data_IF_457851048734
#
_entry.id   IF_457851048734
#
_cell.length_a   1.000
_cell.length_b   1.000
_cell.length_c   1.000
_cell.angle_alpha   90.00
_cell.angle_beta   90.00
_cell.angle_gamma   90.00
#
_symmetry.space_group_name_H-M   'P 1'
#
loop_
_entity.id
_entity.type
_entity.pdbx_description
1 polymer ?
#
# COMPACT_ATOMS: atom_id res chain seq x y z
N UNK A 1 -31.64 -64.56 -20.33
CA UNK A 1 -32.25 -63.07 -20.04
C UNK A 1 -30.89 -62.54 -19.33
N UNK A 2 -30.44 -61.69 -20.47
CA UNK A 2 -29.03 -60.23 -20.49
C UNK A 2 -29.27 -59.08 -20.19
N UNK A 3 -29.22 -58.69 -19.38
CA UNK A 3 -29.63 -57.17 -19.26
C UNK A 3 -29.23 -55.97 -20.31
N UNK A 4 -29.47 -54.87 -20.25
CA UNK A 4 -29.43 -53.35 -20.72
C UNK A 4 -27.83 -53.09 -20.26
N UNK A 5 -27.43 -52.46 -20.84
CA UNK A 5 -26.89 -51.37 -20.37
C UNK A 5 -26.38 -50.08 -22.12
N UNK A 6 -27.67 -49.27 -22.22
CA UNK A 6 -26.97 -48.08 -23.52
C UNK A 6 -26.64 -46.99 -22.60
N UNK A 7 -25.41 -46.93 -22.94
CA UNK A 7 -24.80 -45.80 -22.18
C UNK A 7 -25.41 -44.13 -22.87
N UNK A 8 -25.49 -43.53 -22.11
CA UNK A 8 -26.29 -42.16 -22.73
C UNK A 8 -24.64 -41.22 -22.86
N UNK A 9 -24.55 -40.10 -23.72
CA UNK A 9 -24.04 -38.76 -23.67
C UNK A 9 -23.69 -37.97 -22.90
N UNK A 10 -22.83 -37.42 -22.26
CA UNK A 10 -23.17 -36.83 -20.95
C UNK A 10 -23.38 -35.03 -22.09
N UNK A 11 -24.02 -34.66 -21.92
CA UNK A 11 -24.66 -33.18 -22.45
C UNK A 11 -23.43 -32.19 -21.70
N UNK A 12 -22.69 -31.40 -22.88
CA UNK A 12 -21.71 -30.28 -22.80
C UNK A 12 -22.59 -28.80 -21.95
N UNK A 13 -21.89 -28.29 -21.20
CA UNK A 13 -22.23 -27.12 -20.51
C UNK A 13 -22.69 -25.85 -21.23
N UNK A 14 -23.67 -25.17 -21.48
CA UNK A 14 -23.99 -24.06 -22.29
C UNK A 14 -23.29 -23.11 -21.28
N UNK A 15 -22.25 -22.08 -21.97
CA UNK A 15 -22.36 -20.67 -20.85
C UNK A 15 -23.35 -19.68 -21.85
N UNK A 16 -23.94 -19.39 -20.45
CA UNK A 16 -24.99 -18.45 -20.55
C UNK A 16 -24.10 -16.88 -20.50
N UNK A 17 -23.97 -16.03 -21.20
CA UNK A 17 -23.53 -15.11 -21.22
C UNK A 17 -24.27 -14.06 -20.47
N UNK A 18 -24.16 -13.50 -19.38
CA UNK A 18 -24.62 -12.59 -18.42
C UNK A 18 -24.06 -11.38 -19.26
N UNK A 19 -24.74 -10.07 -19.58
CA UNK A 19 -24.56 -8.97 -19.56
C UNK A 19 -25.31 -8.23 -18.71
N UNK A 20 -24.34 -7.60 -17.93
CA UNK A 20 -24.07 -6.75 -17.24
C UNK A 20 -23.43 -5.39 -17.68
N UNK A 21 -23.92 -4.29 -18.05
CA UNK A 21 -23.27 -2.94 -17.92
C UNK A 21 -22.88 -2.29 -16.72
N UNK A 22 -21.60 -3.10 -16.21
CA UNK A 22 -20.90 -2.03 -15.36
C UNK A 22 -19.97 -1.26 -16.09
N UNK A 23 -20.47 0.19 -15.47
CA UNK A 23 -19.80 1.59 -16.17
C UNK A 23 -18.14 1.02 -15.78
N UNK A 24 -17.09 0.98 -16.38
CA UNK A 24 -15.79 1.02 -16.41
C UNK A 24 -15.14 2.41 -16.09
N UNK A 25 -14.83 2.29 -14.73
CA UNK A 25 -14.58 3.42 -13.94
C UNK A 25 -12.93 2.63 -14.52
N UNK A 26 -12.34 3.59 -15.42
CA UNK A 26 -10.89 2.91 -15.62
C UNK A 26 -9.72 2.95 -14.33
N UNK A 27 -9.49 1.81 -14.53
CA UNK A 27 -8.02 1.43 -13.59
C UNK A 27 -6.81 2.21 -14.20
N UNK A 28 -6.18 3.33 -13.45
CA UNK A 28 -5.14 3.61 -13.67
C UNK A 28 -3.71 2.52 -13.45
N UNK A 29 -3.64 1.98 -14.28
CA UNK A 29 -2.28 1.34 -14.40
C UNK A 29 -1.02 2.25 -14.43
N UNK A 30 -0.43 2.57 -13.28
CA UNK A 30 0.72 3.21 -13.16
C UNK A 30 1.42 2.78 -13.70
N UNK A 31 2.48 3.21 -14.63
CA UNK A 31 3.55 2.83 -15.21
C UNK A 31 4.69 4.01 -14.57
N UNK A 32 5.36 3.42 -13.46
CA UNK A 32 5.86 4.03 -12.41
C UNK A 32 7.49 3.47 -13.45
N UNK A 33 8.70 4.19 -13.51
CA UNK A 33 9.87 4.11 -13.99
C UNK A 33 10.68 3.45 -12.56
N UNK A 34 11.79 2.75 -13.15
CA UNK A 34 12.46 2.24 -11.46
C UNK A 34 13.08 3.32 -11.26
N UNK A 35 13.17 3.34 -10.17
CA UNK A 35 14.12 4.73 -9.44
C UNK A 35 15.17 4.28 -9.36
N UNK A 36 16.66 5.11 -8.90
CA UNK A 36 17.87 5.20 -9.55
C UNK A 36 18.48 4.54 -7.78
N UNK A 37 17.24 5.00 -6.39
CA UNK A 37 17.14 4.58 -5.30
C UNK A 37 16.85 3.61 -4.71
N UNK A 38 17.23 2.93 -3.93
CA UNK A 38 16.43 2.04 -3.10
C UNK A 38 15.91 2.15 -2.34
N UNK A 39 15.07 0.94 -1.91
CA UNK A 39 14.03 1.42 -0.09
C UNK A 39 14.59 -0.14 0.76
N UNK A 40 14.82 0.48 1.79
CA UNK A 40 13.93 -0.80 3.28
C UNK A 40 12.75 -0.67 3.23
N UNK A 41 12.31 -1.87 2.89
CA UNK A 41 10.78 -2.46 3.63
C UNK A 41 11.07 -3.41 4.98
N UNK A 42 9.84 -3.49 5.84
CA UNK A 42 9.61 -4.43 6.38
C UNK A 42 8.69 -3.95 7.38
N UNK A 43 7.53 -5.83 7.89
CA UNK A 43 6.81 -5.38 8.15
C UNK A 43 6.50 -4.84 9.65
N UNK A 44 5.74 -3.54 10.12
CA UNK A 44 5.61 -3.63 11.95
C UNK A 44 4.88 -4.30 11.98
N UNK A 45 4.57 -4.45 13.37
CA UNK A 45 3.74 -5.15 14.52
C UNK A 45 2.35 -3.98 14.30
N UNK A 46 1.03 -4.60 14.20
CA UNK A 46 -0.55 -3.60 14.15
C UNK A 46 -0.06 -3.28 15.82
N UNK A 47 0.21 -3.89 16.65
CA UNK A 47 0.44 -3.19 17.97
C UNK A 47 0.86 -1.98 18.16
N UNK A 48 2.06 -1.73 17.57
CA UNK A 48 2.96 -0.54 17.61
C UNK A 48 2.61 0.69 16.92
N UNK A 49 1.24 0.37 15.94
CA UNK A 49 1.17 1.52 14.92
C UNK A 49 0.65 3.04 15.66
N UNK A 50 -0.39 2.50 17.02
CA UNK A 50 -1.14 3.37 17.56
C UNK A 50 -0.32 4.49 18.24
N UNK A 51 1.02 3.65 18.85
CA UNK A 51 2.36 4.54 19.67
C UNK A 51 2.84 5.38 19.05
N UNK A 52 3.46 4.65 17.84
CA UNK A 52 4.44 5.34 16.44
C UNK A 52 3.41 6.62 16.08
N UNK A 53 2.16 6.32 15.51
CA UNK A 53 1.85 7.36 14.74
C UNK A 53 1.35 8.21 15.78
N UNK A 54 1.01 8.19 16.93
CA UNK A 54 0.61 9.21 18.16
C UNK A 54 2.10 10.64 18.18
N UNK A 55 2.66 9.20 18.48
CA UNK A 55 4.34 10.31 18.56
C UNK A 55 4.65 10.95 17.73
N UNK A 56 4.79 10.49 16.50
CA UNK A 56 5.10 11.55 15.09
C UNK A 56 3.90 12.57 14.64
N UNK A 57 2.58 12.34 15.28
CA UNK A 57 1.76 13.64 15.28
C UNK A 57 2.43 15.01 16.53
N UNK A 58 3.15 14.50 17.54
CA UNK A 58 3.93 15.30 18.65
C UNK A 58 4.74 16.16 17.86
N UNK A 59 5.60 14.92 16.85
CA UNK A 59 6.68 16.20 16.51
C UNK A 59 6.78 16.68 14.95
N UNK A 60 5.03 16.52 14.37
CA UNK A 60 5.03 17.23 13.71
C UNK A 60 5.07 19.22 13.34
N UNK A 61 6.38 19.79 12.35
CA UNK A 61 6.41 21.47 12.85
C UNK A 61 5.29 21.98 12.68
N UNK A 62 5.35 23.24 13.35
CA UNK A 62 4.18 24.10 13.09
C UNK A 62 4.47 25.12 12.27
N UNK A 63 5.46 25.32 11.64
CA UNK A 63 5.97 26.12 11.02
C UNK A 63 5.64 25.69 8.92
N UNK A 64 5.79 24.08 9.33
CA UNK A 64 5.43 23.16 7.73
C UNK A 64 4.26 23.26 7.35
N UNK A 65 4.18 23.46 6.01
CA UNK A 65 3.14 23.70 5.33
C UNK A 65 2.27 22.38 5.47
N UNK A 66 0.70 22.66 5.42
CA UNK A 66 -0.27 21.44 5.93
C UNK A 66 -0.21 20.89 6.93
N UNK A 67 0.97 21.03 7.91
CA UNK A 67 1.22 20.69 9.41
C UNK A 67 -0.07 20.28 10.24
N UNK A 68 -1.04 20.88 10.33
CA UNK A 68 -2.38 20.46 10.95
C UNK A 68 -2.96 19.12 9.94
N UNK A 69 -2.67 19.58 8.81
CA UNK A 69 -3.28 17.84 8.00
C UNK A 69 -3.02 16.87 8.17
N UNK A 70 -1.50 16.93 8.59
CA UNK A 70 -0.52 15.66 8.51
C UNK A 70 -0.54 15.26 10.13
N UNK A 71 -0.71 16.16 11.20
CA UNK A 71 -1.15 16.37 12.61
C UNK A 71 -2.52 15.45 12.69
N UNK A 72 -3.85 15.36 11.92
CA UNK A 72 -4.77 14.94 11.93
C UNK A 72 -4.90 13.43 11.34
N UNK A 73 -4.01 13.63 9.94
CA UNK A 73 -3.87 12.54 9.37
C UNK A 73 -2.92 11.36 10.60
N UNK A 74 -2.19 11.80 10.82
CA UNK A 74 -1.15 10.49 11.66
C UNK A 74 -2.53 10.42 13.12
N UNK A 75 -3.13 11.26 13.69
CA UNK A 75 -3.95 11.28 14.49
C UNK A 75 -4.86 10.02 14.71
N UNK A 76 -5.67 9.93 13.27
CA UNK A 76 -6.69 9.55 12.26
C UNK A 76 -5.55 7.75 12.41
N UNK A 77 -4.78 7.37 11.67
CA UNK A 77 -3.65 6.27 12.09
C UNK A 77 -3.78 6.04 13.37
N UNK A 78 -3.64 6.99 14.02
CA UNK A 78 -2.79 6.54 15.65
C UNK A 78 -4.15 5.76 16.63
N UNK A 79 -5.44 6.40 15.96
CA UNK A 79 -6.49 6.29 16.77
C UNK A 79 -7.03 4.53 16.09
N UNK A 80 -6.85 4.44 14.96
CA UNK A 80 -7.34 3.29 14.14
C UNK A 80 -6.88 1.99 14.35
N UNK A 81 -8.12 0.86 14.67
CA UNK A 81 -7.34 -0.38 14.82
C UNK A 81 -7.74 -1.12 13.58
N UNK A 82 -6.42 -1.58 13.48
CA UNK A 82 -5.80 -2.39 11.52
C UNK A 82 -6.93 -3.60 11.40
N UNK A 83 -7.47 -3.36 10.63
CA UNK A 83 -7.83 -4.66 10.15
C UNK A 83 -7.65 -6.08 9.80
N UNK A 84 -8.07 -6.97 10.10
CA UNK A 84 -7.86 -8.44 10.25
C UNK A 84 -7.36 -8.35 8.01
N UNK A 85 -6.34 -9.08 7.76
CA UNK A 85 -6.00 -8.73 6.63
C UNK A 85 -5.39 -7.71 5.87
N UNK A 86 -4.66 -6.51 6.69
CA UNK A 86 -3.89 -5.63 6.27
C UNK A 86 -2.98 -5.81 6.83
N UNK A 87 -2.10 -5.46 6.36
CA UNK A 87 -0.26 -5.25 7.07
C UNK A 87 0.51 -4.41 6.77
N UNK A 88 1.05 -3.80 8.02
CA UNK A 88 1.34 -2.14 8.36
C UNK A 88 2.88 -2.55 7.48
N UNK A 89 3.33 -1.33 6.40
CA UNK A 89 4.31 -1.76 6.17
C UNK A 89 5.03 -0.12 6.44
N UNK A 90 6.37 -0.45 7.00
CA UNK A 90 7.58 0.09 7.42
C UNK A 90 8.69 0.44 6.54
N UNK A 91 8.92 1.73 5.89
CA UNK A 91 9.60 2.20 4.48
C UNK A 91 11.17 2.92 5.06
N UNK A 92 11.86 2.85 4.74
CA UNK A 92 12.66 3.84 4.72
C UNK A 92 14.08 4.08 3.56
N UNK A 93 14.57 5.05 3.33
CA UNK A 93 15.86 4.89 2.07
C UNK A 93 16.73 3.94 2.92
N UNK A 94 17.13 3.67 1.54
CA UNK A 94 18.57 2.88 2.00
C UNK A 94 20.07 2.98 1.74
N UNK A 95 20.02 4.77 1.61
CA UNK A 95 21.48 5.22 1.57
C UNK A 95 22.28 4.91 2.55
N UNK A 96 21.94 4.61 3.90
CA UNK A 96 22.72 4.85 5.36
C UNK A 96 22.90 2.88 5.16
N UNK A 97 22.33 2.01 4.57
CA UNK A 97 22.33 0.42 4.55
C UNK A 97 22.79 -0.21 3.55
N UNK A 98 23.77 -1.17 3.72
CA UNK A 98 24.29 -2.60 2.96
C UNK A 98 23.75 -2.45 1.74
N UNK A 99 22.54 -2.44 1.44
CA UNK A 99 21.63 -3.19 0.65
C UNK A 99 20.16 -2.55 0.70
N UNK A 100 19.05 -2.17 -0.36
CA UNK A 100 18.25 -1.73 -0.11
C UNK A 100 16.77 -3.35 -0.32
N UNK A 101 16.03 -3.27 0.09
CA UNK A 101 14.97 -4.55 -0.28
C UNK A 101 13.78 -4.60 0.47
N UNK A 102 13.07 -6.11 1.11
CA UNK A 102 12.83 -6.54 1.89
C UNK A 102 13.52 -6.98 3.30
N UNK A 103 13.41 -6.42 4.77
CA UNK A 103 14.12 -7.17 5.85
C UNK A 103 12.80 -7.84 6.61
N UNK A 104 13.63 -9.17 7.38
CA UNK A 104 12.76 -9.53 8.38
C UNK A 104 12.66 -8.57 9.63
N UNK A 105 13.43 -8.20 10.37
CA UNK A 105 13.83 -7.17 11.01
C UNK A 105 14.33 -5.80 10.21
N UNK A 106 13.67 -4.44 10.99
CA UNK A 106 13.76 -3.41 11.28
C UNK A 106 15.07 -2.83 11.48
N UNK A 107 15.92 -2.33 9.64
CA UNK A 107 17.14 -2.73 9.90
C UNK A 107 17.52 -0.89 10.15
N UNK A 108 16.83 0.12 10.22
CA UNK A 108 16.54 1.31 10.52
C UNK A 108 15.42 1.78 11.17
N UNK A 109 14.73 3.29 11.31
CA UNK A 109 14.13 4.16 11.62
C UNK A 109 12.94 3.92 10.43
N UNK A 110 11.44 3.48 10.76
CA UNK A 110 10.51 3.90 9.77
C UNK A 110 10.45 5.76 9.49
N UNK A 111 10.73 6.09 8.34
CA UNK A 111 10.35 7.23 7.36
C UNK A 111 8.66 7.13 7.02
N UNK A 112 8.29 6.35 6.32
CA UNK A 112 7.26 6.29 6.22
C UNK A 112 6.20 4.85 6.58
N UNK A 113 5.02 5.06 6.98
CA UNK A 113 4.21 3.89 7.38
C UNK A 113 2.83 3.33 5.90
N UNK A 114 2.89 2.36 5.54
CA UNK A 114 1.83 2.39 4.44
C UNK A 114 1.23 1.41 5.40
N UNK A 115 -0.69 1.21 5.13
CA UNK A 115 -1.30 0.49 5.62
C UNK A 115 -1.78 -0.22 4.36
N UNK A 116 -1.55 -1.89 3.78
CA UNK A 116 -1.55 -2.12 2.64
C UNK A 116 -2.73 -3.33 2.80
N UNK A 117 -4.01 -3.29 1.87
CA UNK A 117 -4.69 -4.51 2.47
C UNK A 117 -4.26 -5.26 0.96
N UNK A 118 -4.10 -6.95 1.15
CA UNK A 118 -3.49 -7.84 0.38
C UNK A 118 -4.30 -8.38 -0.10
N UNK A 119 -4.55 -8.73 -1.39
CA UNK A 119 -5.58 -9.45 -2.05
C UNK A 119 -5.02 -9.86 -3.33
N UNK A 120 -6.32 -9.90 -4.51
CA UNK A 120 -5.80 -9.80 -6.18
C UNK A 120 -4.93 -8.90 -6.36
N UNK A 121 -5.78 -7.81 -5.84
CA UNK A 121 -5.34 -6.16 -6.07
C UNK A 121 -4.84 -6.01 -4.52
N UNK A 122 -3.69 -5.09 -4.56
CA UNK A 122 -2.69 -4.81 -3.16
C UNK A 122 -3.50 -3.21 -3.03
N UNK A 123 -4.50 -2.96 -2.19
CA UNK A 123 -4.81 -1.60 -1.76
C UNK A 123 -4.19 -0.71 -0.59
N UNK A 124 -3.59 0.77 -0.57
CA UNK A 124 -2.85 1.29 -0.39
C UNK A 124 -3.98 1.81 0.41
N UNK A 125 -4.44 1.45 2.06
CA UNK A 125 -5.49 2.10 2.53
C UNK A 125 -5.13 3.95 3.26
N UNK A 126 -3.96 3.55 3.91
CA UNK A 126 -3.27 4.68 4.28
C UNK A 126 -2.00 4.99 3.94
N UNK A 127 -1.12 6.01 4.21
CA UNK A 127 0.37 6.48 3.96
C UNK A 127 0.05 7.63 5.19
N UNK A 128 1.13 7.37 5.97
CA UNK A 128 1.78 8.60 6.52
C UNK A 128 3.19 8.84 6.60
N UNK A 129 3.75 9.85 6.72
CA UNK A 129 5.06 10.28 6.81
C UNK A 129 5.75 10.57 8.04
N UNK A 130 6.93 10.06 8.78
CA UNK A 130 7.25 10.57 9.90
C UNK A 130 7.80 12.04 9.52
N UNK A 131 7.90 12.83 10.71
CA UNK A 131 8.28 14.26 10.83
C UNK A 131 9.69 14.46 10.71
N UNK A 132 9.60 15.39 9.93
CA UNK A 132 11.22 15.56 9.71
C UNK A 132 12.12 14.64 8.45
N UNK A 133 11.46 13.94 7.69
CA UNK A 133 11.47 13.39 6.59
C UNK A 133 11.73 14.52 5.67
N UNK A 134 12.55 14.47 4.38
CA UNK A 134 12.18 15.74 3.29
C UNK A 134 11.36 14.71 2.61
N UNK A 135 10.22 15.47 1.80
CA UNK A 135 9.05 14.79 0.80
C UNK A 135 9.57 14.17 -0.30
N UNK A 136 10.77 14.96 -0.81
CA UNK A 136 11.81 14.20 -1.93
C UNK A 136 11.73 12.80 -1.74
N UNK A 137 12.88 12.74 -0.43
CA UNK A 137 13.04 11.17 -0.29
C UNK A 137 11.93 10.36 0.10
N UNK A 138 10.49 10.66 0.97
CA UNK A 138 9.61 10.41 0.97
C UNK A 138 8.93 9.18 -0.37
N UNK A 139 8.66 10.39 -1.34
CA UNK A 139 8.61 9.92 -2.77
C UNK A 139 9.08 9.18 -3.38
N UNK A 140 10.28 9.21 -2.70
CA UNK A 140 11.47 8.08 -4.25
C UNK A 140 11.18 6.79 -3.13
N UNK A 141 11.19 6.22 -1.69
CA UNK A 141 10.88 5.67 -1.40
C UNK A 141 9.65 4.88 -1.57
N UNK A 142 8.80 5.11 -1.35
CA UNK A 142 7.08 5.35 -2.02
C UNK A 142 7.25 4.82 -3.39
N UNK A 143 7.53 5.38 -4.07
CA UNK A 143 7.74 4.89 -5.61
C UNK A 143 8.59 3.36 -6.13
N UNK A 144 9.90 3.69 -5.29
CA UNK A 144 10.55 2.85 -5.31
C UNK A 144 9.95 1.35 -4.91
N UNK A 145 9.48 1.30 -3.49
CA UNK A 145 8.24 0.22 -3.05
C UNK A 145 7.36 0.17 -4.11
N UNK A 146 6.15 0.81 -4.51
CA UNK A 146 5.44 0.73 -5.40
C UNK A 146 5.60 -0.03 -6.37
N UNK A 147 6.77 0.27 -7.14
CA UNK A 147 7.31 -0.65 -8.28
C UNK A 147 7.72 -1.44 -7.68
N UNK A 148 8.39 -2.22 -6.73
CA UNK A 148 9.06 -3.52 -6.43
C UNK A 148 7.46 -4.76 -6.16
N UNK A 149 6.74 -3.83 -6.50
CA UNK A 149 5.27 -4.94 -6.38
C UNK A 149 5.02 -5.18 -8.01
N UNK A 150 5.17 -4.39 -8.77
CA UNK A 150 5.16 -5.10 -9.97
C UNK A 150 5.56 -6.58 -9.95
N UNK A 151 4.71 -7.40 -11.22
CA UNK A 151 3.37 -7.09 -11.99
C UNK A 151 2.26 -7.02 -10.99
N UNK A 152 2.51 -7.52 -10.22
CA UNK A 152 1.02 -7.02 -9.08
C UNK A 152 0.43 -5.76 -9.01
N UNK A 153 -0.95 -5.65 -9.68
CA UNK A 153 -1.42 -4.57 -9.58
C UNK A 153 -2.02 -4.00 -8.11
N UNK A 154 -1.73 -2.19 -7.87
CA UNK A 154 -2.13 -2.09 -6.84
C UNK A 154 -3.31 -0.27 -6.92
N UNK A 155 -3.99 -0.25 -5.97
CA UNK A 155 -4.19 0.52 -6.11
C UNK A 155 -4.48 1.86 -4.85
N UNK A 156 -4.98 2.85 -5.31
CA UNK A 156 -4.66 3.87 -4.05
C UNK A 156 -6.61 4.49 -3.12
N UNK A 157 -6.59 3.83 -2.21
CA UNK A 157 -7.76 4.22 -1.69
C UNK A 157 -8.28 5.51 -1.08
N UNK A 158 -6.61 6.08 -0.44
CA UNK A 158 -7.04 7.54 0.05
C UNK A 158 -5.72 8.67 -0.21
N UNK A 159 -6.30 8.91 -1.91
CA UNK A 159 -5.64 9.90 -2.08
C UNK A 159 -4.93 11.14 -1.71
N UNK A 160 -6.07 11.61 -0.04
CA UNK A 160 -5.86 12.90 0.09
C UNK A 160 -4.45 12.66 1.16
N UNK A 161 -3.93 11.33 1.66
CA UNK A 161 -3.04 11.04 2.08
C UNK A 161 -1.61 11.50 1.36
N UNK A 162 -1.86 11.12 -0.15
CA UNK A 162 -0.88 11.57 -0.56
C UNK A 162 -0.29 13.09 -1.00
N UNK A 163 -1.58 13.72 -1.17
CA UNK A 163 -2.09 14.93 -1.05
C UNK A 163 -1.09 16.11 -0.14
N UNK A 164 -1.72 15.80 1.61
CA UNK A 164 -1.15 15.96 2.29
C UNK A 164 0.23 15.52 2.66
N UNK A 165 0.94 14.87 2.71
CA UNK A 165 2.01 14.48 2.79
C UNK A 165 3.50 14.39 1.47
N UNK A 166 2.71 15.72 0.25
CA UNK A 166 3.19 15.94 -1.39
C UNK A 166 3.83 14.85 -1.49
N UNK A 167 3.06 13.82 -1.74
CA UNK A 167 3.53 12.63 -2.62
C UNK A 167 2.89 12.91 -3.75
N UNK A 168 3.89 12.54 -5.10
CA UNK A 168 3.37 12.52 -6.35
C UNK A 168 3.77 11.23 -6.93
N UNK A 169 2.55 10.60 -6.99
CA UNK A 169 1.92 9.18 -8.11
C UNK A 169 1.81 9.38 -9.43
N UNK A 170 2.17 9.57 -10.26
CA UNK A 170 1.84 9.91 -11.52
C UNK A 170 1.01 8.36 -11.67
N UNK A 171 -0.21 8.73 -12.33
CA UNK A 171 -1.26 7.99 -12.56
C UNK A 171 -1.22 7.46 -13.95
#
# INVERSE_FOLDING_TARGET
MGGRSSRQPAAAPRIVAAGATSESVAAASLKVAPPDVGFASWTAKRKDLPVLAASWAEHVPADQKDADARRCALLEVASMEVPKGWAVWALADDSELRSGGFYLQAPTDAQVLVLLETGEVNVVRRLVVAPGVPLSVANTVVRAWLYSMTPKRYEVACPEDFHVFGLQVER
#
